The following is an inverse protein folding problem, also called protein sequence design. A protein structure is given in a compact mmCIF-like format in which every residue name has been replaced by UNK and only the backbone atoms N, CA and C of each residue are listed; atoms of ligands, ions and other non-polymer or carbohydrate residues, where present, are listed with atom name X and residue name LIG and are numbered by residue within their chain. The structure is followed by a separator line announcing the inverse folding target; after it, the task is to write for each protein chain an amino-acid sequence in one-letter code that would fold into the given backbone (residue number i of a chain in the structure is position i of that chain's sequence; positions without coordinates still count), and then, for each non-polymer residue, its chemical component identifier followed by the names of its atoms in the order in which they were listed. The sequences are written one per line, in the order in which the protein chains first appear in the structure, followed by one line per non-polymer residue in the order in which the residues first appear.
data_IF_683212664478
#
_entry.id   IF_683212664478
#
_cell.length_a   1.000
_cell.length_b   1.000
_cell.length_c   1.000
_cell.angle_alpha   90.00
_cell.angle_beta   90.00
_cell.angle_gamma   90.00
#
_symmetry.space_group_name_H-M   'P 1'
#
loop_
_entity.id
_entity.type
_entity.pdbx_description
1 polymer ?
#
# COMPACT_ATOMS: atom_id res chain seq x y z
N UNK A 1 32.41 0.60 1.91
CA UNK A 1 31.80 0.78 3.58
C UNK A 1 30.63 1.60 3.32
N UNK A 2 29.67 0.58 2.95
CA UNK A 2 28.27 0.96 3.40
C UNK A 2 27.41 0.98 4.49
N UNK A 3 27.37 2.50 4.97
CA UNK A 3 26.71 2.85 6.50
C UNK A 3 25.44 2.70 6.09
N UNK A 4 24.34 1.91 6.25
CA UNK A 4 22.75 2.22 5.98
C UNK A 4 22.80 2.76 7.20
N UNK A 5 22.95 4.51 7.48
CA UNK A 5 22.17 5.29 8.65
C UNK A 5 21.69 6.59 7.82
N UNK A 6 20.74 6.69 7.37
CA UNK A 6 20.22 7.88 6.97
C UNK A 6 18.66 7.95 7.73
N UNK A 7 18.03 8.37 8.72
CA UNK A 7 17.06 9.43 8.90
C UNK A 7 15.74 8.69 9.42
N UNK A 8 15.45 7.60 10.02
CA UNK A 8 13.93 8.54 11.15
C UNK A 8 15.11 8.93 12.67
N UNK A 9 14.65 10.15 12.47
CA UNK A 9 15.58 10.46 14.03
C UNK A 9 14.74 9.61 15.51
N UNK A 10 15.84 9.26 15.91
CA UNK A 10 15.57 8.47 17.33
C UNK A 10 14.48 8.78 18.25
N UNK A 11 13.87 9.46 17.96
CA UNK A 11 12.18 9.90 18.51
C UNK A 11 11.19 9.14 18.41
N UNK A 12 11.22 8.29 17.84
CA UNK A 12 10.17 7.32 17.22
C UNK A 12 10.19 5.98 17.12
N UNK A 13 9.72 4.63 17.86
CA UNK A 13 9.68 3.39 17.79
C UNK A 13 8.35 2.66 17.67
N UNK A 14 8.94 2.42 16.63
CA UNK A 14 7.46 1.45 16.38
C UNK A 14 7.66 0.19 17.47
N UNK A 15 6.72 -0.11 17.94
CA UNK A 15 6.77 -1.38 18.99
C UNK A 15 5.12 -2.27 19.07
N UNK A 16 5.52 -3.83 19.06
CA UNK A 16 4.18 -4.51 19.37
C UNK A 16 4.16 -4.76 20.72
N UNK A 17 3.19 -5.24 21.83
CA UNK A 17 3.40 -5.77 22.62
C UNK A 17 2.12 -7.21 22.74
N UNK A 18 2.44 -7.58 23.36
CA UNK A 18 1.63 -8.90 23.48
C UNK A 18 0.75 -8.85 24.68
N UNK A 19 -0.48 -8.96 24.31
CA UNK A 19 -1.49 -9.38 25.35
C UNK A 19 -0.89 -10.74 26.24
N UNK A 20 -0.43 -10.45 27.36
CA UNK A 20 -0.40 -11.94 28.33
C UNK A 20 -0.96 -12.36 28.61
N UNK A 21 -2.25 -12.91 28.22
CA UNK A 21 -3.41 -13.96 28.57
C UNK A 21 -3.15 -14.67 26.87
N UNK A 22 -3.46 -13.73 26.00
CA UNK A 22 -3.90 -14.71 24.95
C UNK A 22 -2.85 -14.32 23.81
N UNK A 23 -1.71 -13.58 23.99
CA UNK A 23 -0.77 -13.21 23.01
C UNK A 23 -1.35 -12.34 21.80
N UNK A 24 -2.27 -12.09 22.01
CA UNK A 24 -2.64 -10.92 20.63
C UNK A 24 -1.68 -9.87 20.23
N UNK A 25 -1.14 -9.66 19.47
CA UNK A 25 -0.78 -8.60 19.51
C UNK A 25 -0.73 -6.96 19.22
N UNK A 26 -0.70 -5.97 19.84
CA UNK A 26 -0.94 -4.61 19.50
C UNK A 26 0.15 -3.66 19.45
N UNK A 27 -0.25 -3.17 18.47
CA UNK A 27 1.03 -2.11 17.99
C UNK A 27 0.75 -0.79 18.34
N UNK A 28 1.98 0.11 18.33
CA UNK A 28 2.43 1.26 18.85
C UNK A 28 3.31 2.09 18.41
N UNK A 29 3.50 3.04 18.78
CA UNK A 29 4.58 4.02 18.55
C UNK A 29 5.00 4.52 20.13
N UNK A 30 5.94 4.03 20.45
CA UNK A 30 6.57 5.08 21.51
C UNK A 30 7.35 6.49 21.00
N UNK A 31 6.89 7.07 21.29
CA UNK A 31 7.55 8.68 21.17
C UNK A 31 8.74 8.91 22.34
N UNK A 32 10.06 9.38 22.12
CA UNK A 32 10.73 9.98 22.33
C UNK A 32 11.37 11.87 22.04
N UNK A 33 10.80 12.88 22.72
CA UNK A 33 11.14 13.89 22.60
C UNK A 33 12.32 14.15 23.09
N UNK A 34 13.28 15.21 22.72
CA UNK A 34 14.32 15.35 22.89
C UNK A 34 14.64 16.18 24.00
N UNK A 35 13.76 16.43 24.63
CA UNK A 35 13.53 17.26 25.94
C UNK A 35 13.12 16.56 27.21
N UNK A 36 11.95 16.94 28.34
CA UNK A 36 11.83 15.99 28.94
C UNK A 36 11.03 15.42 28.35
N UNK A 37 10.67 14.15 29.04
CA UNK A 37 9.53 12.90 28.43
C UNK A 37 9.05 12.64 29.94
N UNK A 38 7.93 12.33 29.50
CA UNK A 38 6.80 11.67 31.03
C UNK A 38 6.66 9.96 30.74
N UNK A 39 7.53 9.19 31.30
CA UNK A 39 7.79 8.13 31.29
C UNK A 39 6.76 7.41 31.91
N UNK A 40 6.04 6.10 31.11
CA UNK A 40 4.87 5.63 32.17
C UNK A 40 4.39 4.53 31.49
N UNK A 41 3.42 3.89 32.03
CA UNK A 41 2.55 2.50 31.22
C UNK A 41 1.20 3.20 30.18
N UNK A 42 1.10 2.31 29.83
CA UNK A 42 -0.65 2.33 29.39
C UNK A 42 -1.38 0.82 30.00
N UNK A 43 -2.64 1.14 30.48
CA UNK A 43 -3.60 -0.06 30.77
C UNK A 43 -4.54 0.01 29.10
N UNK A 44 -4.29 -1.09 28.51
CA UNK A 44 -4.73 -1.15 27.53
C UNK A 44 -6.04 -2.54 28.09
N UNK A 45 -7.17 -2.38 27.00
CA UNK A 45 -8.40 -3.54 27.34
C UNK A 45 -7.81 -4.49 25.56
N UNK A 46 -7.31 -5.64 25.71
CA UNK A 46 -7.45 -6.35 24.54
C UNK A 46 -8.52 -6.54 23.94
N UNK A 47 -8.69 -6.42 22.56
CA UNK A 47 -10.25 -6.26 21.57
C UNK A 47 -10.40 -7.89 21.46
N UNK A 48 -9.54 -9.04 22.12
CA UNK A 48 -9.68 -10.81 21.65
C UNK A 48 -10.53 -11.19 22.86
N UNK A 49 -9.75 -11.06 23.48
CA UNK A 49 -9.81 -11.40 25.19
C UNK A 49 -10.45 -10.98 26.43
N UNK A 50 -10.73 -9.56 25.91
CA UNK A 50 -11.54 -8.36 26.96
C UNK A 50 -10.59 -8.26 27.84
N UNK A 51 -9.52 -8.65 28.22
CA UNK A 51 -8.56 -8.47 29.86
C UNK A 51 -7.77 -7.52 29.50
N UNK A 52 -7.18 -6.38 30.86
CA UNK A 52 -6.60 -5.28 30.73
C UNK A 52 -5.29 -5.96 31.17
N UNK A 53 -4.59 -5.65 30.25
CA UNK A 53 -3.22 -5.27 30.53
C UNK A 53 -1.69 -4.51 30.69
N UNK A 54 -1.14 -4.01 31.26
CA UNK A 54 -0.60 -3.07 30.55
C UNK A 54 0.78 -2.96 29.95
N UNK A 55 1.16 -1.97 29.10
CA UNK A 55 2.48 -1.80 28.31
C UNK A 55 3.11 -0.88 28.76
N UNK A 56 4.55 -1.72 29.35
CA UNK A 56 5.55 -1.05 30.45
C UNK A 56 6.53 -0.15 28.76
N UNK A 57 7.27 0.95 29.87
CA UNK A 57 8.46 1.40 29.45
C UNK A 57 8.02 2.41 28.41
N UNK A 58 7.32 3.44 28.40
CA UNK A 58 6.92 4.18 27.28
C UNK A 58 7.57 5.02 27.67
N UNK A 59 8.35 6.03 27.03
CA UNK A 59 9.35 7.03 26.96
C UNK A 59 8.43 8.59 27.27
N UNK A 60 7.38 8.75 26.45
CA UNK A 60 6.65 9.44 26.70
C UNK A 60 4.94 8.87 26.87
N UNK A 61 4.33 8.49 28.02
CA UNK A 61 2.82 8.28 28.25
C UNK A 61 1.57 9.25 27.04
N UNK A 62 2.09 10.13 26.93
CA UNK A 62 1.24 11.33 26.23
C UNK A 62 0.96 11.49 25.33
N UNK A 63 2.15 11.24 24.05
CA UNK A 63 2.62 12.06 23.07
C UNK A 63 3.16 10.41 22.41
N UNK A 64 3.20 9.56 23.13
CA UNK A 64 3.40 8.16 22.87
C UNK A 64 1.78 7.47 22.04
N UNK A 65 1.27 7.24 21.03
CA UNK A 65 0.39 6.72 20.28
C UNK A 65 0.25 5.05 19.69
N UNK A 66 -0.59 4.82 20.09
CA UNK A 66 -1.38 3.51 18.93
C UNK A 66 -1.60 3.58 17.98
N UNK A 67 -0.91 2.20 17.11
CA UNK A 67 -1.79 2.17 15.77
C UNK A 67 -3.10 1.70 15.94
N UNK A 68 -3.63 1.50 14.66
CA UNK A 68 -5.08 1.31 14.75
C UNK A 68 -5.20 0.03 15.76
N UNK A 69 -6.51 -0.02 16.16
CA UNK A 69 -6.88 -1.55 16.77
C UNK A 69 -6.22 -1.62 18.49
N UNK A 70 -6.12 -0.55 19.35
CA UNK A 70 -5.43 -0.58 20.42
C UNK A 70 -6.45 0.59 21.40
N UNK A 71 -7.04 -0.59 21.96
CA UNK A 71 -7.92 0.37 23.33
C UNK A 71 -6.97 0.92 24.55
N UNK A 72 -7.05 1.90 24.40
CA UNK A 72 -6.09 2.66 25.80
C UNK A 72 -7.11 2.81 26.51
N UNK A 73 -7.63 2.13 27.86
CA UNK A 73 -7.97 2.65 28.69
C UNK A 73 -7.49 3.67 30.00
N UNK A 74 -6.35 3.62 30.35
CA UNK A 74 -5.72 4.57 30.97
C UNK A 74 -4.19 4.65 30.68
N UNK A 75 -3.78 5.43 30.94
CA UNK A 75 -2.22 6.15 30.95
C UNK A 75 -1.95 6.68 32.59
N UNK A 76 -0.73 6.12 32.48
CA UNK A 76 -0.17 6.61 34.09
C UNK A 76 1.42 6.81 34.03
N UNK A 77 2.08 7.83 34.84
CA UNK A 77 3.58 8.64 34.69
C UNK A 77 4.55 7.34 36.16
N UNK A 78 3.37 6.24 36.63
CA UNK A 78 3.82 5.93 37.67
C UNK A 78 4.60 4.43 36.92
N UNK A 79 5.51 3.92 38.51
CA UNK A 79 6.07 2.49 37.66
C UNK A 79 5.39 1.41 36.89
N UNK A 80 5.35 0.93 36.05
CA UNK A 80 4.16 -0.31 35.37
C UNK A 80 4.00 -1.65 36.47
N UNK A 81 4.94 -1.75 37.10
CA UNK A 81 4.80 -2.91 38.22
C UNK A 81 3.83 -2.36 39.72
N UNK A 82 3.14 -0.82 39.45
CA UNK A 82 2.35 -0.63 40.44
C UNK A 82 1.05 -0.84 40.20
N UNK A 83 0.53 -1.64 38.71
CA UNK A 83 -1.11 -1.51 38.07
C UNK A 83 -0.96 -3.16 39.25
N UNK A 84 -2.46 -2.96 38.96
CA UNK A 84 -2.91 -4.31 39.19
C UNK A 84 -3.04 -5.36 38.19
N UNK A 85 -2.85 -5.02 36.87
CA UNK A 85 -2.46 -5.61 35.79
C UNK A 85 -1.86 -6.43 35.33
N UNK A 86 -1.88 -7.68 34.33
CA UNK A 86 -0.61 -8.16 34.36
C UNK A 86 0.52 -7.09 32.99
N UNK A 87 1.74 -7.11 33.32
CA UNK A 87 2.49 -6.43 32.32
C UNK A 87 2.73 -6.95 31.01
N UNK A 88 2.72 -6.36 29.96
CA UNK A 88 3.41 -7.15 28.97
C UNK A 88 4.94 -7.26 28.72
N UNK A 89 5.24 -8.60 28.76
CA UNK A 89 6.38 -9.09 28.89
C UNK A 89 7.14 -9.12 27.47
N UNK A 90 6.37 -10.07 26.55
CA UNK A 90 6.69 -9.86 25.26
C UNK A 90 6.78 -8.36 24.55
N UNK A 91 7.65 -7.86 24.27
CA UNK A 91 7.60 -6.56 23.74
C UNK A 91 8.62 -6.48 22.29
N UNK A 92 8.23 -6.12 21.07
CA UNK A 92 9.11 -6.32 19.92
C UNK A 92 10.04 -4.64 19.69
N UNK A 93 10.41 -4.25 19.30
CA UNK A 93 10.82 -3.14 18.71
C UNK A 93 10.54 -3.30 17.01
N UNK A 94 10.39 -3.02 16.61
CA UNK A 94 10.04 -2.88 14.85
C UNK A 94 10.75 -2.31 13.95
N UNK A 95 11.84 -1.99 13.01
CA UNK A 95 12.18 -1.39 12.53
C UNK A 95 11.72 -1.90 10.53
N UNK A 96 11.54 -3.00 10.22
CA UNK A 96 10.69 -3.40 9.14
C UNK A 96 9.38 -3.05 9.51
N UNK A 97 8.64 -2.41 9.02
CA UNK A 97 7.00 -2.78 8.63
C UNK A 97 7.11 -2.84 7.25
N UNK A 98 6.62 -4.28 7.06
CA UNK A 98 6.61 -5.83 6.10
C UNK A 98 5.28 -4.90 5.46
N UNK A 99 4.17 -4.28 6.11
CA UNK A 99 2.90 -3.90 5.69
C UNK A 99 3.12 -2.38 5.45
N UNK A 100 3.86 -1.83 5.48
CA UNK A 100 4.25 -0.23 5.09
C UNK A 100 4.26 0.07 3.51
N UNK A 101 2.87 0.52 2.72
CA UNK A 101 2.78 0.88 1.39
C UNK A 101 4.24 2.23 1.26
N UNK A 102 4.66 1.81 0.37
CA UNK A 102 5.74 2.63 -0.32
C UNK A 102 5.21 3.11 -1.73
N UNK A 103 4.24 3.97 -1.98
CA UNK A 103 3.46 4.37 -3.17
C UNK A 103 4.47 5.20 -3.75
N UNK A 104 4.96 4.88 -4.97
CA UNK A 104 6.09 5.92 -5.70
C UNK A 104 5.41 5.66 -7.05
N UNK A 105 5.62 7.32 -7.88
CA UNK A 105 4.82 6.35 -8.95
C UNK A 105 6.08 7.22 -9.71
N UNK A 106 6.72 6.30 -10.46
CA UNK A 106 8.05 6.52 -11.13
C UNK A 106 7.89 6.61 -12.52
N UNK A 107 8.19 8.44 -12.97
CA UNK A 107 8.29 9.07 -14.00
C UNK A 107 9.14 8.43 -15.41
N UNK A 108 9.92 8.28 -14.46
CA UNK A 108 11.24 7.90 -15.41
C UNK A 108 11.03 6.06 -15.94
N UNK A 109 10.38 5.19 -15.78
CA UNK A 109 9.83 4.20 -16.39
C UNK A 109 8.44 4.52 -17.16
N UNK A 110 8.64 3.17 -18.12
CA UNK A 110 7.53 3.29 -19.49
C UNK A 110 5.85 4.30 -18.93
N UNK A 111 5.62 4.86 -19.42
CA UNK A 111 4.43 5.86 -19.48
C UNK A 111 3.29 4.24 -19.54
N UNK A 112 2.19 4.46 -18.35
CA UNK A 112 1.18 3.90 -18.43
C UNK A 112 0.22 4.55 -19.01
N UNK A 113 -0.04 5.82 -19.59
CA UNK A 113 -1.01 6.69 -20.24
C UNK A 113 -0.33 7.22 -21.32
N UNK A 114 -0.71 7.00 -22.76
CA UNK A 114 -0.34 7.63 -23.69
C UNK A 114 -1.65 7.93 -24.94
N UNK A 115 -1.46 9.04 -25.31
CA UNK A 115 -2.23 10.01 -26.02
C UNK A 115 -2.55 9.03 -27.53
N UNK A 116 -3.26 9.02 -28.26
CA UNK A 116 -3.41 8.25 -29.28
C UNK A 116 -2.11 9.32 -30.83
N UNK A 117 -1.63 10.90 -30.08
CA UNK A 117 -0.83 11.18 -30.77
C UNK A 117 0.47 10.62 -30.33
N UNK A 118 1.17 9.62 -29.42
CA UNK A 118 1.98 9.11 -28.90
C UNK A 118 3.00 9.72 -27.50
N UNK A 119 2.17 10.86 -27.03
CA UNK A 119 2.64 11.85 -26.17
C UNK A 119 2.84 10.74 -24.78
N UNK A 120 3.32 10.94 -24.01
CA UNK A 120 3.40 10.08 -22.74
C UNK A 120 2.33 10.88 -21.85
N UNK A 121 1.57 10.74 -21.48
CA UNK A 121 0.09 11.63 -20.34
C UNK A 121 0.68 11.48 -18.82
N UNK A 122 1.34 10.72 -18.47
CA UNK A 122 1.90 10.49 -17.30
C UNK A 122 2.69 11.62 -16.76
N UNK A 123 3.67 12.15 -17.34
CA UNK A 123 4.73 13.47 -17.16
C UNK A 123 3.56 14.59 -17.12
N UNK A 124 2.72 14.93 -18.19
CA UNK A 124 1.60 16.40 -18.60
C UNK A 124 0.95 16.26 -17.19
N UNK A 125 0.32 15.15 -17.21
CA UNK A 125 -0.33 15.20 -15.80
C UNK A 125 0.43 15.89 -14.38
N UNK A 126 1.62 15.01 -13.96
CA UNK A 126 2.40 15.68 -12.76
C UNK A 126 2.65 17.29 -12.91
N UNK A 127 3.13 17.72 -14.57
CA UNK A 127 3.23 19.12 -14.41
C UNK A 127 2.00 19.64 -14.30
N UNK A 128 0.94 19.48 -14.72
CA UNK A 128 -0.42 20.11 -14.32
C UNK A 128 -0.91 19.75 -12.98
N UNK A 129 -0.56 18.58 -12.82
CA UNK A 129 -0.68 18.69 -10.54
C UNK A 129 0.53 20.06 -10.17
N UNK A 130 1.45 20.09 -10.40
CA UNK A 130 2.63 21.12 -9.83
C UNK A 130 1.86 22.62 -10.51
N UNK A 131 1.30 22.73 -11.59
CA UNK A 131 0.66 24.38 -11.91
C UNK A 131 -0.37 24.69 -10.66
N UNK A 132 -0.88 23.24 -10.66
CA UNK A 132 -2.30 23.72 -9.81
C UNK A 132 -2.03 23.51 -7.89
N UNK A 133 -0.86 22.95 -7.63
CA UNK A 133 -0.11 22.81 -6.26
C UNK A 133 -0.87 23.53 -5.44
N UNK A 134 -0.60 25.02 -5.59
CA UNK A 134 -1.48 25.91 -4.47
C UNK A 134 -2.90 25.77 -4.10
N UNK A 135 -3.28 25.41 -5.16
CA UNK A 135 -4.80 25.09 -4.72
C UNK A 135 -5.05 24.08 -4.41
N UNK A 136 -4.49 22.94 -4.49
CA UNK A 136 -5.04 21.62 -3.86
C UNK A 136 -4.54 21.49 -2.88
N UNK A 137 -3.40 22.06 -2.10
CA UNK A 137 -2.95 22.57 -0.72
C UNK A 137 -3.81 23.35 0.05
N UNK A 138 -4.50 24.42 -0.71
CA UNK A 138 -5.14 25.12 0.11
C UNK A 138 -6.85 23.84 0.05
N UNK A 139 -7.32 23.39 -0.65
CA UNK A 139 -8.16 22.34 -0.81
C UNK A 139 -7.79 21.48 0.53
N UNK A 140 -7.04 20.89 0.38
CA UNK A 140 -6.12 19.67 1.35
C UNK A 140 -6.30 20.56 3.02
N UNK A 141 -5.69 21.72 3.40
CA UNK A 141 -6.10 22.18 4.26
C UNK A 141 -7.22 22.69 5.18
N UNK A 142 -8.35 22.51 3.88
CA UNK A 142 -9.77 23.10 4.36
C UNK A 142 -10.43 21.41 4.90
N UNK A 143 -10.28 20.71 3.72
CA UNK A 143 -10.63 19.34 4.75
C UNK A 143 -10.09 18.47 5.98
N UNK A 144 -8.50 19.21 6.11
CA UNK A 144 -8.05 18.58 7.01
C UNK A 144 -8.69 19.41 8.17
N UNK A 145 -9.01 20.64 8.03
CA UNK A 145 -9.79 21.74 9.14
C UNK A 145 -11.41 20.53 9.68
N UNK A 146 -11.51 20.45 8.45
CA UNK A 146 -13.12 19.79 8.57
C UNK A 146 -12.98 18.15 9.35
N UNK A 147 -12.08 17.15 8.89
CA UNK A 147 -11.49 16.44 9.88
C UNK A 147 -11.19 16.45 11.06
N UNK A 148 -10.55 17.43 11.83
CA UNK A 148 -10.22 17.62 12.91
C UNK A 148 -11.24 18.20 13.95
N UNK A 149 -12.67 18.51 13.20
CA UNK A 149 -13.86 18.62 13.54
C UNK A 149 -14.51 17.94 13.73
N UNK A 150 -14.29 16.31 12.94
CA UNK A 150 -14.82 15.18 12.79
C UNK A 150 -15.87 15.25 11.83
N UNK A 151 -15.91 16.36 10.96
CA UNK A 151 -16.86 16.14 9.70
C UNK A 151 -16.89 15.98 8.34
N UNK A 152 -15.19 15.43 7.98
CA UNK A 152 -14.54 14.55 7.27
C UNK A 152 -13.96 13.55 7.61
N UNK A 153 -13.76 12.56 6.56
CA UNK A 153 -12.80 11.59 6.95
C UNK A 153 -12.63 10.53 6.08
N UNK A 154 -11.92 9.92 5.18
CA UNK A 154 -11.08 9.35 4.07
C UNK A 154 -9.91 8.40 4.21
N UNK A 155 -9.63 7.64 3.64
CA UNK A 155 -8.43 6.83 3.42
C UNK A 155 -7.53 7.90 2.62
N UNK A 156 -8.03 7.85 1.09
CA UNK A 156 -7.13 8.90 0.45
C UNK A 156 -8.32 10.17 0.12
N UNK A 157 -7.47 11.28 -0.46
CA UNK A 157 -8.14 12.33 -1.35
C UNK A 157 -7.85 11.95 -2.50
N UNK A 158 -8.74 12.14 -3.51
CA UNK A 158 -8.21 13.10 -4.83
C UNK A 158 -8.51 13.69 -5.48
N UNK A 159 -7.70 14.12 -6.87
CA UNK A 159 -7.43 15.33 -7.20
C UNK A 159 -7.60 15.44 -8.75
N UNK A 160 -8.76 15.91 -9.67
CA UNK A 160 -8.69 15.81 -10.57
C UNK A 160 -8.52 16.73 -11.75
N UNK A 161 -7.05 17.10 -12.05
CA UNK A 161 -6.54 17.82 -12.97
C UNK A 161 -6.81 17.82 -14.60
N UNK A 162 -6.68 19.10 -14.80
CA UNK A 162 -7.09 19.08 -16.42
C UNK A 162 -6.19 19.97 -16.93
N UNK A 163 -6.00 19.05 -18.30
CA UNK A 163 -4.62 19.52 -19.16
C UNK A 163 -5.47 19.35 -20.57
N UNK A 164 -4.58 19.75 -21.60
CA UNK A 164 -4.43 19.30 -22.91
C UNK A 164 -3.20 18.60 -23.39
N UNK A 165 -3.52 17.54 -24.10
CA UNK A 165 -1.96 17.04 -24.69
C UNK A 165 -1.44 18.07 -26.28
N UNK A 166 -0.03 17.82 -27.03
CA UNK A 166 0.22 18.82 -27.26
C UNK A 166 -0.42 18.44 -29.33
N UNK A 167 -1.57 17.38 -29.56
CA UNK A 167 -2.63 17.33 -30.37
C UNK A 167 -4.10 17.76 -29.84
N UNK A 168 -3.77 19.00 -29.06
CA UNK A 168 -5.07 19.29 -28.57
C UNK A 168 -6.51 18.58 -28.33
N UNK A 169 -6.18 17.09 -27.81
CA UNK A 169 -6.99 16.67 -27.18
C UNK A 169 -7.10 16.84 -25.80
N UNK A 170 -8.62 17.03 -24.78
CA UNK A 170 -8.33 17.27 -23.63
C UNK A 170 -8.47 16.01 -23.18
N UNK A 171 -7.75 15.78 -21.36
CA UNK A 171 -7.71 14.82 -20.60
C UNK A 171 -7.72 15.47 -19.55
N UNK A 172 -8.14 14.84 -18.28
CA UNK A 172 -8.11 15.02 -16.86
C UNK A 172 -7.57 13.56 -16.38
N UNK A 173 -6.47 13.92 -15.45
CA UNK A 173 -5.95 13.16 -14.41
C UNK A 173 -6.56 12.86 -13.46
N UNK A 174 -6.88 11.97 -12.79
CA UNK A 174 -7.25 11.78 -11.44
C UNK A 174 -6.11 11.39 -10.43
N UNK A 175 -5.59 11.85 -9.56
CA UNK A 175 -4.09 11.72 -8.77
C UNK A 175 -4.70 11.44 -7.30
N UNK A 176 -3.97 10.53 -6.55
CA UNK A 176 -4.23 10.61 -5.09
C UNK A 176 -3.37 11.02 -4.03
N UNK A 177 -3.59 11.29 -2.72
CA UNK A 177 -2.58 10.66 -1.76
C UNK A 177 -3.90 10.15 -0.49
N UNK A 178 -2.48 9.67 0.41
CA UNK A 178 -2.89 9.37 1.71
C UNK A 178 -3.68 10.28 2.78
N UNK A 179 -4.83 10.60 3.11
CA UNK A 179 -5.31 11.39 3.81
C UNK A 179 -4.38 11.35 5.26
N UNK A 180 -3.78 12.26 5.53
CA UNK A 180 -3.28 12.09 7.29
C UNK A 180 -4.11 13.70 8.13
N UNK A 181 -4.70 13.09 9.05
CA UNK A 181 -4.64 14.12 9.98
C UNK A 181 -3.86 14.58 11.02
N UNK A 182 -3.10 15.34 10.33
CA UNK A 182 -1.66 15.46 10.90
C UNK A 182 -1.42 17.10 9.92
N UNK A 183 -1.43 18.42 11.05
CA UNK A 183 -0.63 19.22 9.95
C UNK A 183 0.24 19.46 9.61
N UNK A 184 1.53 18.56 10.57
CA UNK A 184 2.76 18.80 10.08
C UNK A 184 3.54 17.92 9.34
N UNK A 185 2.56 17.10 8.37
CA UNK A 185 2.52 15.71 7.49
C UNK A 185 1.11 16.06 6.25
N UNK A 186 1.53 17.61 6.36
CA UNK A 186 0.71 17.70 4.63
C UNK A 186 1.52 16.75 3.36
N UNK A 187 1.04 16.58 2.37
CA UNK A 187 1.07 15.88 1.20
C UNK A 187 2.49 16.90 0.24
N UNK A 188 3.17 16.01 0.06
CA UNK A 188 4.01 16.95 -0.93
C UNK A 188 3.71 16.70 -2.12
N UNK A 189 4.25 17.50 -3.33
CA UNK A 189 3.89 16.51 -4.97
C UNK A 189 4.15 15.50 -4.81
N UNK A 190 5.68 14.77 -4.64
CA UNK A 190 5.86 13.80 -4.64
C UNK A 190 5.06 12.91 -4.11
N UNK A 191 4.42 12.99 -3.60
CA UNK A 191 3.10 12.16 -2.13
C UNK A 191 2.04 11.63 -3.05
N UNK A 192 1.73 12.31 -4.28
CA UNK A 192 0.48 12.35 -5.28
C UNK A 192 0.96 11.29 -5.96
N UNK A 193 -0.23 9.86 -6.35
CA UNK A 193 -0.15 8.83 -7.64
C UNK A 193 -1.11 9.24 -8.51
N UNK A 194 -0.85 8.95 -9.55
CA UNK A 194 -1.30 9.04 -11.01
C UNK A 194 -2.30 7.40 -10.70
N UNK A 195 -3.97 7.93 -10.85
CA UNK A 195 -4.36 6.84 -10.89
C UNK A 195 -5.22 6.66 -12.07
N UNK A 196 -5.43 7.87 -12.94
CA UNK A 196 -6.39 7.49 -14.21
C UNK A 196 -6.09 9.06 -14.67
N UNK A 197 -6.07 8.67 -16.46
CA UNK A 197 -6.48 9.95 -17.36
C UNK A 197 -7.23 9.50 -17.76
N UNK A 198 -8.50 10.35 -18.27
CA UNK A 198 -9.45 10.41 -18.80
C UNK A 198 -9.21 10.23 -20.36
N UNK A 199 -9.90 9.52 -21.43
CA UNK A 199 -9.75 8.74 -22.75
C UNK A 199 -8.88 8.27 -23.06
N UNK A 200 -7.94 7.81 -22.45
CA UNK A 200 -7.11 6.52 -22.82
C UNK A 200 -7.34 5.09 -22.35
N UNK A 201 -7.50 4.24 -23.74
CA UNK A 201 -7.57 2.99 -23.95
C UNK A 201 -6.10 2.25 -23.77
N UNK A 202 -6.21 1.42 -21.86
CA UNK A 202 -5.17 1.20 -21.44
C UNK A 202 -4.64 0.31 -22.12
N UNK A 203 -5.64 -0.86 -22.73
CA UNK A 203 -5.24 -2.42 -23.87
C UNK A 203 -4.24 -1.32 -24.43
N UNK A 204 -4.15 -0.54 -25.55
CA UNK A 204 -3.50 -0.29 -26.63
C UNK A 204 -1.71 -0.04 -26.08
N UNK A 205 -1.93 0.12 -24.49
CA UNK A 205 -0.62 0.48 -24.14
C UNK A 205 -0.07 -0.70 -23.75
N UNK A 206 -0.99 -1.71 -23.39
CA UNK A 206 -0.45 -2.69 -22.39
C UNK A 206 -0.25 -4.19 -22.50
N UNK A 207 -1.14 -4.37 -24.15
CA UNK A 207 -0.66 -5.09 -25.31
C UNK A 207 0.18 -5.12 -25.94
N UNK A 208 1.01 -6.63 -26.31
CA UNK A 208 2.05 -6.38 -26.96
C UNK A 208 3.18 -7.14 -26.47
N UNK A 209 4.19 -7.32 -27.23
CA UNK A 209 6.02 -7.33 -26.98
C UNK A 209 6.49 -6.70 -25.84
N UNK A 210 7.21 -6.88 -25.10
CA UNK A 210 7.88 -5.34 -24.48
C UNK A 210 8.97 -6.28 -23.18
N UNK A 211 10.05 -5.32 -22.99
CA UNK A 211 10.97 -6.31 -22.01
C UNK A 211 10.10 -6.56 -20.86
N UNK A 212 10.87 -7.31 -20.29
CA UNK A 212 10.35 -7.81 -18.58
C UNK A 212 10.66 -6.46 -17.94
N UNK A 213 11.51 -5.71 -17.73
CA UNK A 213 11.66 -4.47 -16.84
C UNK A 213 10.19 -3.77 -17.31
N UNK A 214 9.88 -3.02 -18.84
CA UNK A 214 8.96 -2.74 -18.83
C UNK A 214 7.32 -3.07 -18.39
N UNK A 215 7.47 -4.41 -18.60
CA UNK A 215 6.29 -5.34 -18.30
C UNK A 215 6.34 -5.24 -16.52
N UNK A 216 7.25 -5.21 -15.38
CA UNK A 216 6.87 -5.12 -14.20
C UNK A 216 6.90 -3.41 -13.78
N UNK A 217 7.46 -2.76 -14.63
CA UNK A 217 7.15 -1.15 -14.83
C UNK A 217 5.57 -0.77 -14.60
N UNK A 218 5.31 -1.59 -15.45
CA UNK A 218 3.53 -1.13 -16.30
C UNK A 218 2.57 -1.81 -14.92
N UNK A 219 2.97 -3.41 -14.62
CA UNK A 219 2.29 -3.78 -13.25
C UNK A 219 2.12 -2.76 -12.13
N UNK A 220 3.45 -2.35 -11.76
CA UNK A 220 3.57 -1.58 -10.59
C UNK A 220 2.93 -0.28 -10.81
N UNK A 221 2.74 0.49 -11.98
CA UNK A 221 1.72 1.31 -12.21
C UNK A 221 0.20 1.08 -12.07
N UNK A 222 0.12 -0.45 -12.78
CA UNK A 222 -1.34 -0.94 -12.17
C UNK A 222 -1.67 -1.05 -10.88
N UNK A 223 -1.05 -1.35 -10.43
CA UNK A 223 -1.29 -1.75 -9.00
C UNK A 223 -1.53 -0.52 -7.76
N UNK A 224 -0.67 0.53 -8.26
CA UNK A 224 -0.62 1.62 -7.76
C UNK A 224 -2.33 2.56 -7.85
N UNK A 225 -2.73 2.35 -9.57
CA UNK A 225 -4.03 2.77 -10.01
C UNK A 225 -5.17 1.76 -8.76
N UNK A 226 -4.90 0.28 -9.15
CA UNK A 226 -5.64 -0.17 -8.75
C UNK A 226 -6.00 0.41 -6.91
N UNK A 227 -4.59 0.39 -6.26
CA UNK A 227 -5.41 0.78 -4.70
C UNK A 227 -6.39 1.79 -4.70
N UNK A 228 -6.25 2.85 -5.56
CA UNK A 228 -7.37 3.91 -5.70
C UNK A 228 -9.10 2.77 -6.18
N UNK A 229 -8.68 2.69 -7.16
CA UNK A 229 -10.09 2.16 -7.90
C UNK A 229 -10.69 1.19 -7.96
N UNK A 230 -9.80 -0.06 -7.38
CA UNK A 230 -10.12 -1.59 -6.83
C UNK A 230 -10.97 -1.78 -5.44
N UNK A 231 -11.91 -2.56 -5.34
CA UNK A 231 -11.87 -3.35 -3.90
C UNK A 231 -11.31 -4.23 -3.81
N UNK A 232 -10.58 -5.15 -4.77
CA UNK A 232 -9.73 -6.17 -4.06
C UNK A 232 -8.58 -6.10 -5.02
N UNK A 233 -6.71 -5.98 -4.73
CA UNK A 233 -6.41 -6.53 -6.18
C UNK A 233 -5.75 -8.05 -5.60
N UNK A 234 -5.63 -8.63 -6.75
CA UNK A 234 -5.08 -9.99 -6.94
C UNK A 234 -4.34 -10.11 -7.76
N UNK A 235 -2.91 -10.74 -6.88
CA UNK A 235 -1.67 -11.18 -7.88
C UNK A 235 -1.43 -12.19 -7.66
N UNK A 236 -1.12 -13.20 -9.24
CA UNK A 236 -1.49 -14.70 -8.94
C UNK A 236 -0.16 -14.67 -9.38
N UNK A 237 1.24 -15.09 -8.86
CA UNK A 237 2.44 -15.87 -9.87
C UNK A 237 3.00 -16.80 -8.90
N UNK A 238 3.54 -18.06 -10.24
CA UNK A 238 3.98 -19.44 -9.24
C UNK A 238 5.35 -18.84 -8.80
N UNK A 239 5.78 -17.88 -9.14
CA UNK A 239 7.41 -17.52 -8.95
C UNK A 239 8.07 -16.01 -9.12
N UNK A 240 7.98 -15.77 -7.90
CA UNK A 240 9.33 -14.35 -7.28
C UNK A 240 10.51 -14.33 -7.36
N UNK A 241 11.39 -13.68 -8.39
CA UNK A 241 12.34 -13.91 -8.93
C UNK A 241 13.25 -15.54 -9.57
N UNK A 242 13.95 -15.63 -9.70
CA UNK A 242 14.56 -17.12 -10.65
C UNK A 242 15.53 -17.94 -9.33
N UNK A 243 15.70 -18.79 -9.96
CA UNK A 243 16.28 -20.07 -9.33
C UNK A 243 17.86 -19.23 -8.86
N UNK A 244 18.35 -18.71 -9.82
CA UNK A 244 20.04 -18.15 -9.67
C UNK A 244 19.99 -16.83 -8.69
N UNK A 245 19.12 -16.41 -8.21
CA UNK A 245 19.11 -15.25 -7.69
C UNK A 245 20.02 -15.39 -6.62
N UNK A 246 20.44 -14.77 -5.56
CA UNK A 246 20.71 -14.28 -4.28
C UNK A 246 19.66 -14.06 -3.31
N UNK A 247 20.04 -14.26 -2.43
CA UNK A 247 18.66 -14.07 -0.93
C UNK A 247 17.85 -12.55 -1.10
N UNK A 248 19.40 -11.68 -1.49
CA UNK A 248 19.31 -10.56 -1.01
C UNK A 248 18.20 -9.81 -2.04
N UNK A 249 19.09 -9.85 -3.66
CA UNK A 249 18.18 -9.63 -5.11
C UNK A 249 16.31 -10.09 -4.76
N UNK A 250 16.79 -11.69 -4.02
CA UNK A 250 15.04 -11.67 -4.00
C UNK A 250 14.17 -11.43 -3.18
N UNK A 251 14.56 -10.86 -1.82
CA UNK A 251 14.22 -10.02 -0.67
C UNK A 251 13.97 -8.36 -1.37
N UNK A 252 14.96 -7.83 -2.31
CA UNK A 252 14.62 -6.93 -2.86
C UNK A 252 13.23 -6.62 -3.95
N UNK A 253 13.59 -8.24 -4.83
CA UNK A 253 11.70 -8.19 -5.14
C UNK A 253 11.06 -8.36 -4.68
N UNK A 254 10.65 -8.67 -3.11
CA UNK A 254 9.89 -9.13 -2.39
C UNK A 254 9.29 -7.55 -1.86
N UNK A 255 10.73 -6.81 -1.34
CA UNK A 255 10.17 -5.50 -0.80
C UNK A 255 9.63 -4.41 -1.60
N UNK A 256 9.60 -4.58 -3.34
CA UNK A 256 8.98 -3.59 -4.05
C UNK A 256 7.98 -4.03 -4.13
N UNK A 257 7.29 -5.55 -4.33
CA UNK A 257 6.03 -5.48 -4.24
C UNK A 257 5.43 -6.11 -3.06
N UNK A 258 5.44 -5.84 -2.40
CA UNK A 258 4.34 -5.75 -0.82
C UNK A 258 4.79 -4.36 -0.39
N UNK A 259 5.39 -3.44 -0.70
CA UNK A 259 5.29 -1.90 -0.58
C UNK A 259 4.72 -1.39 -1.55
N UNK A 260 3.94 -1.92 -2.44
CA UNK A 260 3.19 -1.38 -3.76
C UNK A 260 1.48 -1.93 -3.59
N UNK A 261 2.00 -3.35 -2.11
CA UNK A 261 0.45 -3.91 -2.13
C UNK A 261 -0.38 -3.73 -0.69
N UNK A 262 -1.55 -2.76 -0.68
CA UNK A 262 -2.46 -2.50 0.19
C UNK A 262 -3.07 -3.78 1.02
N UNK A 263 -2.43 -4.30 2.17
CA UNK A 263 -2.65 -5.31 2.76
C UNK A 263 -4.10 -5.45 3.81
N UNK A 264 -5.25 -4.12 3.12
CA UNK A 264 -6.56 -4.34 3.28
C UNK A 264 -7.08 -4.57 2.33
N UNK A 265 -6.73 -4.90 0.94
CA UNK A 265 -7.37 -5.07 -0.63
C UNK A 265 -6.73 -5.97 -1.02
N UNK A 266 -5.09 -6.61 -0.86
CA UNK A 266 -4.42 -7.42 -1.79
C UNK A 266 -4.40 -8.79 -1.47
N UNK A 267 -4.44 -9.23 -2.13
CA UNK A 267 -4.33 -10.92 -1.82
C UNK A 267 -3.09 -11.11 -2.82
N UNK A 268 -2.24 -11.68 -1.99
CA UNK A 268 -1.11 -12.79 -3.33
C UNK A 268 -1.00 -14.05 -3.14
N UNK A 269 -1.21 -14.41 -4.48
CA UNK A 269 -1.35 -15.80 -4.71
C UNK A 269 -0.01 -16.77 -5.29
N UNK A 270 0.38 -17.65 -4.42
CA UNK A 270 2.14 -17.87 -5.05
C UNK A 270 2.09 -19.47 -4.61
N UNK A 271 2.86 -19.85 -4.96
CA UNK A 271 3.66 -21.65 -4.51
C UNK A 271 3.92 -21.74 -3.37
N UNK A 272 3.57 -22.57 -2.13
CA UNK A 272 4.09 -23.00 -1.11
C UNK A 272 5.67 -23.11 -1.52
N UNK A 273 6.25 -23.67 -1.83
CA UNK A 273 7.96 -23.03 -2.46
C UNK A 273 8.26 -22.23 -2.52
N UNK A 274 7.85 -21.31 -3.32
CA UNK A 274 8.18 -19.99 -3.30
C UNK A 274 8.00 -19.03 -1.86
N UNK A 275 6.73 -18.83 -1.36
CA UNK A 275 7.01 -18.72 -0.28
C UNK A 275 7.81 -19.25 0.78
N UNK A 276 8.17 -20.41 0.89
CA UNK A 276 8.78 -20.97 1.96
C UNK A 276 10.66 -20.50 1.46
N UNK A 277 10.79 -20.37 0.26
CA UNK A 277 12.44 -19.37 -0.34
C UNK A 277 12.35 -18.12 0.51
N UNK A 278 10.95 -17.37 0.30
CA UNK A 278 11.36 -16.20 0.94
C UNK A 278 11.26 -16.00 2.46
N UNK A 279 10.46 -16.92 3.06
CA UNK A 279 10.97 -17.03 4.74
C UNK A 279 12.24 -17.53 4.95
N UNK A 280 12.79 -18.10 4.43
CA UNK A 280 13.74 -18.46 4.12
C UNK A 280 14.93 -17.34 4.24
N UNK A 281 14.64 -16.68 2.86
CA UNK A 281 15.24 -15.40 2.95
C UNK A 281 15.49 -14.00 4.20
N UNK A 282 14.30 -14.00 4.69
CA UNK A 282 14.16 -13.12 5.01
C UNK A 282 14.54 -13.69 6.59
N UNK A 283 14.74 -14.90 7.04
CA UNK A 283 15.13 -15.59 8.39
C UNK A 283 17.15 -15.49 8.13
N UNK A 284 17.27 -15.54 6.68
CA UNK A 284 18.77 -15.63 6.83
C UNK A 284 19.30 -14.16 6.65
N UNK A 285 18.34 -13.38 6.38
CA UNK A 285 19.03 -11.64 6.52
C UNK A 285 18.42 -11.44 8.08
N UNK A 286 18.20 -12.27 9.09
CA UNK A 286 18.18 -11.46 10.53
C UNK A 286 16.67 -11.56 11.06
N UNK A 287 15.83 -12.09 10.23
CA UNK A 287 14.16 -11.84 10.44
C UNK A 287 13.38 -13.47 10.44
N UNK A 288 13.47 -13.83 11.48
CA UNK A 288 13.13 -15.20 11.18
C UNK A 288 11.08 -14.96 11.57
N UNK A 289 10.94 -15.64 10.33
CA UNK A 289 9.79 -15.63 9.92
C UNK A 289 8.29 -16.02 10.60
N UNK A 290 8.61 -16.90 11.77
CA UNK A 290 8.05 -17.25 13.30
C UNK A 290 7.81 -16.40 14.31
N UNK A 291 9.16 -15.53 14.61
CA UNK A 291 8.92 -14.24 15.64
C UNK A 291 8.10 -13.45 14.78
N UNK A 292 8.19 -13.17 13.27
CA UNK A 292 7.33 -11.67 12.56
C UNK A 292 5.48 -12.38 12.95
N UNK A 293 5.64 -14.28 12.04
CA UNK A 293 3.93 -14.61 12.73
C UNK A 293 3.84 -14.21 14.04
N UNK A 294 4.58 -14.48 15.21
CA UNK A 294 4.23 -14.61 16.68
C UNK A 294 3.60 -13.58 17.30
N UNK A 295 4.45 -12.25 16.45
CA UNK A 295 3.97 -10.84 16.69
C UNK A 295 3.33 -10.27 16.14
N UNK A 296 2.57 -10.91 14.81
CA UNK A 296 1.50 -10.06 13.96
C UNK A 296 1.51 -9.85 12.93
N UNK A 297 3.39 -9.77 12.79
CA UNK A 297 4.30 -8.66 12.12
C UNK A 297 4.36 -9.43 10.43
N UNK A 298 3.97 -10.11 10.37
CA UNK A 298 4.06 -10.90 9.39
C UNK A 298 3.74 -10.20 8.05
N UNK A 299 4.00 -10.29 6.23
CA UNK A 299 2.83 -9.52 5.33
C UNK A 299 1.45 -9.96 5.14
N UNK A 300 0.35 -9.40 5.42
CA UNK A 300 -0.70 -10.27 5.55
C UNK A 300 -1.28 -10.20 4.22
N UNK A 301 -1.11 -9.75 3.30
CA UNK A 301 -1.11 -10.08 1.74
C UNK A 301 -1.11 -11.05 0.65
N UNK A 302 -0.04 -12.24 1.85
CA UNK A 302 0.21 -13.62 0.98
C UNK A 302 -0.67 -14.62 1.34
N UNK A 303 -1.49 -14.81 0.61
CA UNK A 303 -2.09 -15.82 1.20
C UNK A 303 -1.58 -17.68 0.73
N UNK A 304 -0.77 -17.98 1.64
CA UNK A 304 0.05 -19.25 1.29
C UNK A 304 -0.74 -20.06 1.14
N UNK A 305 -0.85 -21.43 0.53
CA UNK A 305 -1.32 -22.31 0.50
C UNK A 305 -2.83 -22.68 0.15
N UNK A 306 -3.66 -21.32 -0.39
CA UNK A 306 -5.05 -21.63 -1.11
C UNK A 306 -4.52 -21.94 -2.80
N UNK A 307 -3.35 -22.18 -2.79
CA UNK A 307 -3.35 -22.57 -4.54
C UNK A 307 -2.68 -23.98 -4.66
N UNK A 308 -3.24 -24.63 -5.59
CA UNK A 308 -2.54 -25.92 -5.78
C UNK A 308 -1.48 -25.93 -6.41
N UNK A 309 -0.63 -27.42 -6.10
CA UNK A 309 0.73 -27.35 -6.82
C UNK A 309 0.91 -27.17 -8.07
N UNK A 310 -0.30 -27.72 -8.86
CA UNK A 310 0.10 -27.04 -10.32
C UNK A 310 -0.29 -25.85 -10.63
N UNK A 311 -0.28 -24.49 -10.37
CA UNK A 311 -0.33 -23.22 -10.46
C UNK A 311 0.90 -22.73 -10.90
N UNK A 312 0.17 -22.40 -12.29
CA UNK A 312 1.68 -21.76 -13.54
C UNK A 312 1.06 -20.42 -13.47
N UNK A 313 0.08 -20.19 -13.69
CA UNK A 313 -0.61 -19.18 -14.00
C UNK A 313 -0.09 -18.04 -13.88
N UNK A 314 0.11 -16.74 -14.34
CA UNK A 314 0.30 -15.50 -14.24
C UNK A 314 -0.62 -14.71 -14.90
N UNK A 315 -1.04 -13.91 -13.45
CA UNK A 315 -1.88 -13.01 -13.84
C UNK A 315 -2.49 -11.64 -12.83
N UNK A 316 -2.34 -10.83 -13.14
CA UNK A 316 -2.57 -9.38 -12.22
C UNK A 316 -3.92 -9.19 -12.23
N UNK A 317 -4.78 -8.63 -11.29
CA UNK A 317 -5.94 -7.97 -11.53
C UNK A 317 -6.07 -7.35 -10.18
N UNK A 318 -7.19 -5.89 -10.60
CA UNK A 318 -7.93 -5.07 -9.86
C UNK A 318 -9.46 -5.55 -10.29
N UNK A 319 -10.33 -5.72 -8.95
CA UNK A 319 -11.23 -6.36 -9.31
C UNK A 319 -12.50 -5.29 -8.24
N UNK A 320 -13.32 -5.10 -8.65
CA UNK A 320 -14.89 -4.18 -7.97
C UNK A 320 -15.99 -5.10 -8.47
N UNK A 321 -16.95 -4.57 -8.07
CA UNK A 321 -17.63 -4.72 -7.63
C UNK A 321 -18.86 -5.31 -9.44
N UNK A 322 -18.47 -4.76 -10.19
CA UNK A 322 -19.21 -4.87 -11.88
C UNK A 322 -17.71 -4.97 -12.53
N UNK A 323 -16.89 -4.20 -12.35
CA UNK A 323 -15.50 -4.88 -13.56
C UNK A 323 -14.59 -5.10 -12.60
N UNK A 324 -13.48 -5.78 -13.61
CA UNK A 324 -12.40 -6.34 -13.09
C UNK A 324 -11.73 -6.09 -14.67
N UNK A 325 -10.36 -5.62 -14.13
CA UNK A 325 -8.82 -5.25 -15.27
C UNK A 325 -8.04 -6.96 -15.19
N UNK A 326 -7.69 -7.12 -15.99
CA UNK A 326 -6.54 -8.41 -15.55
C UNK A 326 -5.66 -7.78 -17.01
N UNK A 327 -4.15 -7.86 -16.19
CA UNK A 327 -3.21 -7.91 -16.93
C UNK A 327 -2.45 -9.36 -16.43
N UNK A 328 -1.96 -9.73 -17.99
CA UNK A 328 -1.44 -11.04 -18.06
C UNK A 328 -0.65 -11.29 -18.79
N UNK A 329 0.75 -12.28 -18.69
CA UNK A 329 1.42 -12.17 -19.60
C UNK A 329 3.01 -13.72 -19.20
N UNK A 330 3.62 -13.82 -19.89
CA UNK A 330 4.68 -14.98 -19.13
C UNK A 330 5.45 -14.74 -18.45
N UNK A 331 5.37 -13.33 -17.86
CA UNK A 331 6.60 -12.77 -17.15
C UNK A 331 6.27 -13.34 -15.68
N UNK A 332 7.62 -13.89 -15.23
CA UNK A 332 7.73 -14.67 -13.66
C UNK A 332 8.13 -12.54 -12.86
N UNK A 333 7.80 -12.05 -11.48
CA UNK A 333 7.73 -11.03 -10.99
C UNK A 333 9.25 -11.41 -10.98
N UNK A 334 9.79 -9.88 -11.89
CA UNK A 334 11.52 -10.07 -11.82
C UNK A 334 11.86 -9.06 -13.13
N UNK A 335 12.40 -8.23 -12.95
CA UNK A 335 13.30 -7.07 -13.68
C UNK A 335 14.14 -8.25 -14.67
N UNK A 336 14.38 -7.22 -15.98
CA UNK A 336 15.40 -8.15 -16.70
C UNK A 336 14.76 -7.58 -18.31
N UNK A 337 16.28 -8.51 -19.00
CA UNK A 337 15.97 -8.07 -20.36
C UNK A 337 15.21 -8.73 -21.12
N UNK A 338 15.05 -10.03 -20.21
CA UNK A 338 14.29 -10.66 -21.48
C UNK A 338 12.63 -10.17 -21.94
N UNK A 339 12.56 -10.76 -23.41
CA UNK A 339 11.24 -10.42 -23.95
C UNK A 339 10.29 -11.17 -23.51
N UNK A 340 9.05 -10.55 -23.16
CA UNK A 340 7.78 -10.93 -22.66
C UNK A 340 6.82 -10.50 -23.57
N UNK A 341 5.33 -11.67 -23.71
CA UNK A 341 4.38 -10.67 -24.32
C UNK A 341 2.92 -10.51 -23.20
N UNK A 342 2.53 -9.77 -23.61
CA UNK A 342 1.51 -9.01 -22.10
C UNK A 342 0.15 -8.76 -22.78
N UNK A 343 -0.78 -8.87 -22.09
CA UNK A 343 -2.22 -8.50 -22.18
C UNK A 343 -2.78 -7.87 -21.57
N UNK A 344 -3.41 -7.10 -21.98
CA UNK A 344 -4.46 -6.21 -20.70
C UNK A 344 -6.23 -6.48 -21.05
N UNK A 345 -6.91 -6.63 -20.23
CA UNK A 345 -8.51 -6.39 -20.85
C UNK A 345 -9.10 -6.45 -19.57
N UNK A 346 -10.11 -4.98 -19.46
CA UNK A 346 -10.76 -5.15 -18.64
C UNK A 346 -12.68 -6.00 -19.10
N UNK A 347 -12.96 -6.44 -18.03
CA UNK A 347 -14.03 -7.51 -18.12
C UNK A 347 -15.16 -7.10 -17.28
N UNK A 348 -16.31 -7.48 -17.16
CA UNK A 348 -17.21 -8.11 -16.08
C UNK A 348 -16.87 -8.61 -14.94
N UNK A 349 -17.51 -8.08 -13.93
CA UNK A 349 -16.63 -9.32 -12.68
C UNK A 349 -17.42 -10.36 -12.86
N UNK A 350 -18.34 -10.75 -13.25
CA UNK A 350 -18.82 -12.60 -13.43
C UNK A 350 -17.97 -12.88 -14.78
N UNK A 351 -17.38 -12.27 -15.65
CA UNK A 351 -16.49 -12.72 -16.71
C UNK A 351 -15.55 -12.97 -16.25
N UNK A 352 -14.60 -12.33 -14.92
CA UNK A 352 -13.28 -12.61 -13.83
C UNK A 352 -13.71 -13.47 -13.24
N UNK A 353 -14.92 -13.91 -12.90
CA UNK A 353 -15.06 -15.11 -11.78
C UNK A 353 -15.25 -16.43 -12.44
N UNK A 354 -15.73 -16.43 -14.08
CA UNK A 354 -15.78 -17.59 -14.46
C UNK A 354 -14.34 -17.94 -15.29
N UNK A 355 -13.42 -17.12 -15.73
CA UNK A 355 -12.41 -17.00 -16.39
C UNK A 355 -11.40 -17.26 -15.35
N UNK A 356 -11.30 -16.89 -14.54
CA UNK A 356 -9.54 -16.57 -13.76
C UNK A 356 -10.51 -17.19 -12.37
N UNK A 357 -10.96 -17.03 -11.51
CA UNK A 357 -10.96 -17.18 -9.93
C UNK A 357 -11.84 -18.53 -9.83
N UNK A 358 -12.98 -19.05 -10.70
CA UNK A 358 -13.21 -20.11 -10.80
C UNK A 358 -12.27 -21.59 -11.11
N UNK A 359 -11.49 -20.63 -12.10
CA UNK A 359 -10.48 -21.97 -12.91
C UNK A 359 -9.19 -22.25 -12.22
N UNK A 360 -9.00 -21.11 -10.52
CA UNK A 360 -7.94 -21.48 -9.86
C UNK A 360 -8.41 -22.76 -8.78
N UNK A 361 -9.38 -23.05 -8.65
CA UNK A 361 -9.73 -24.40 -7.75
C UNK A 361 -9.18 -23.90 -6.07
N UNK A 362 -9.73 -23.09 -5.84
CA UNK A 362 -8.59 -22.25 -4.65
C UNK A 362 -9.79 -23.54 -3.58
N UNK A 363 -8.54 -23.58 -2.88
CA UNK A 363 -9.79 -24.66 -1.70
C UNK A 363 -10.31 -23.76 -0.46
N UNK A 364 -10.11 -22.56 -0.70
CA UNK A 364 -11.16 -21.48 -0.04
C UNK A 364 -11.33 -20.54 -0.98
N UNK A 365 -12.40 -19.48 -0.58
CA UNK A 365 -12.98 -18.74 -1.96
C UNK A 365 -12.09 -17.02 -1.82
N UNK A 366 -11.90 -16.23 -2.33
CA UNK A 366 -10.88 -14.89 -2.27
C UNK A 366 -11.91 -14.18 -1.19
N UNK A 367 -10.90 -13.48 -0.13
CA UNK A 367 -12.26 -13.02 1.04
C UNK A 367 -12.44 -11.62 0.77
N UNK A 368 -13.39 -11.15 0.73
CA UNK A 368 -14.13 -10.33 0.26
C UNK A 368 -13.39 -9.03 0.67
N UNK A 369 -13.50 -8.01 0.00
CA UNK A 369 -12.65 -6.52 0.25
C UNK A 369 -13.20 -6.07 1.82
N UNK A 370 -12.83 -5.52 2.38
CA UNK A 370 -12.53 -5.04 3.70
C UNK A 370 -13.52 -3.66 3.67
N UNK A 371 -12.86 -2.87 2.06
CA UNK A 371 -13.85 -1.65 2.02
C UNK A 371 -13.61 -1.88 0.82
N UNK A 372 -15.45 -1.23 0.06
CA UNK A 372 -15.27 -0.13 -1.30
C UNK A 372 -13.98 0.67 -1.60
N UNK A 373 -13.69 0.42 -2.98
CA UNK A 373 -12.86 1.89 -3.34
C UNK A 373 -13.56 3.31 -3.45
N UNK A 374 -15.17 3.26 -3.61
CA UNK A 374 -15.66 4.10 -3.41
C UNK A 374 -16.03 4.83 -1.82
N UNK A 375 -15.67 3.95 -1.00
CA UNK A 375 -15.65 4.48 0.40
C UNK A 375 -14.60 4.67 1.22
N UNK A 376 -13.16 4.51 0.36
CA UNK A 376 -11.79 4.23 0.66
C UNK A 376 -11.80 6.18 -0.10
N UNK A 377 -12.06 6.46 -0.85
CA UNK A 377 -11.57 7.86 -1.28
C UNK A 377 -12.24 9.35 -1.66
N UNK A 378 -12.31 10.32 -1.19
CA UNK A 378 -13.13 11.54 -1.70
C UNK A 378 -12.13 12.58 -3.00
N UNK A 379 -12.88 13.05 -3.40
CA UNK A 379 -12.75 13.97 -4.51
C UNK A 379 -12.53 15.39 -3.70
N UNK A 380 -11.26 16.28 -3.38
CA UNK A 380 -11.32 17.46 -2.62
C UNK A 380 -10.85 17.99 -3.39
N UNK A 381 -10.59 18.26 -5.05
CA UNK A 381 -10.29 19.23 -5.62
C UNK A 381 -10.58 18.99 -7.03
N UNK A 382 -11.00 19.74 -8.13
CA UNK A 382 -11.18 19.69 -9.65
C UNK A 382 -10.97 20.97 -10.13
N UNK A 383 -9.86 20.66 -10.96
CA UNK A 383 -9.36 21.74 -12.05
C UNK A 383 -10.56 22.58 -12.41
N UNK A 384 -10.93 23.87 -12.20
CA UNK A 384 -11.71 24.67 -13.26
C UNK A 384 -11.60 24.48 -14.49
N UNK A 385 -12.75 24.48 -15.06
CA UNK A 385 -12.66 24.66 -16.81
C UNK A 385 -12.28 25.64 -16.86
N UNK A 386 -11.33 25.37 -17.76
CA UNK A 386 -10.32 26.90 -18.41
C UNK A 386 -11.75 27.39 -19.00
N UNK A 387 -12.26 28.71 -18.70
CA UNK A 387 -12.62 29.39 -19.44
C UNK A 387 -12.31 29.74 -20.73
N UNK A 388 -12.99 29.26 -21.93
CA UNK A 388 -12.44 29.89 -23.53
C UNK A 388 -12.66 31.58 -22.83
N UNK A 389 -12.29 32.14 -23.81
CA UNK A 389 -12.65 33.62 -24.04
C UNK A 389 -12.93 33.61 -25.33
N UNK A 390 -14.28 33.83 -24.86
CA UNK A 390 -15.51 34.49 -25.55
C UNK A 390 -15.05 35.25 -27.09
N UNK A 391 -14.25 34.60 -28.10
CA UNK A 391 -13.85 35.04 -29.08
C UNK A 391 -12.13 35.11 -29.19
N UNK A 392 -11.42 35.06 -29.78
CA UNK A 392 -10.94 35.01 -31.17
C UNK A 392 -11.16 34.29 -32.41
#
# INVERSE_FOLDING_TARGET
MFSLESLTSDRTRPMVAKCPRCGKPHRYTNLRHPIINDPGYWEVRCMECREIFCIPGLHDVFDSYPEAQVDIVNRSEDAANESPHPLATEIAIYRLNLNRLTLLYDLASCALYECPCGQHLDELAYEQLGAEFEEIQREYTTHLNYALKGRFDAHYVTVDVAFECACSLSHTATLYTRFLIDPAKRPRLEDYILADVSGVELGEVLDGIRSKTDAMDLLGKLILRWNLLADQILIASPFVGHQYMSAADQLTIWEWLLGLLDPQIAIFLTRSTTWKSYRKSLTDSGLPSDVLENFGLENKVVSAGRSKQNFHAKFYAGISEDWSEVYAGSANLVRGPSIENTSFRRMSRDSFDRRYSGQMELKEPLPAAALKASERSKNIYRSRPRRGWPGE
#
